data_IF_242700594109
#
_entry.id   IF_242700594109
#
_cell.length_a   1.000
_cell.length_b   1.000
_cell.length_c   1.000
_cell.angle_alpha   90.00
_cell.angle_beta   90.00
_cell.angle_gamma   90.00
#
_symmetry.space_group_name_H-M   'P 1'
#
loop_
_entity.id
_entity.type
_entity.pdbx_description
1 polymer ?
#
# COMPACT_ATOMS: atom_id res chain seq x y z
N UNK A 1 20.77 -4.69 -0.29
CA UNK A 1 19.23 -4.19 -1.00
C UNK A 1 19.43 -3.27 -2.60
N UNK A 2 18.65 -4.69 -3.14
CA UNK A 2 19.26 -3.75 -4.52
C UNK A 2 17.50 -3.10 -5.14
N UNK A 3 17.86 -2.41 -5.77
CA UNK A 3 16.15 -1.30 -5.95
C UNK A 3 15.48 -2.64 -6.61
N UNK A 4 14.43 -3.23 -6.62
CA UNK A 4 13.76 -4.10 -7.25
C UNK A 4 12.38 -3.32 -7.93
N UNK A 5 11.92 -3.95 -8.94
CA UNK A 5 11.05 -3.56 -9.50
C UNK A 5 9.60 -4.64 -9.68
N UNK A 6 8.65 -4.22 -8.64
CA UNK A 6 7.79 -5.11 -8.28
C UNK A 6 6.73 -4.94 -9.52
N UNK A 7 6.09 -5.69 -10.38
CA UNK A 7 5.28 -5.63 -10.94
C UNK A 7 3.47 -5.93 -10.28
N UNK A 8 2.87 -4.99 -10.54
CA UNK A 8 1.48 -5.26 -10.13
C UNK A 8 0.41 -4.61 -10.45
N UNK A 9 -1.14 -4.93 -9.74
CA UNK A 9 -2.39 -4.06 -9.77
C UNK A 9 -2.67 -4.38 -9.15
N UNK A 10 -3.69 -3.03 -8.73
CA UNK A 10 -4.36 -3.10 -7.89
C UNK A 10 -5.67 -1.62 -8.25
N UNK A 11 -6.94 -1.93 -7.00
CA UNK A 11 -7.89 -1.25 -7.63
C UNK A 11 -8.11 -0.72 -6.08
N UNK A 12 -8.76 0.67 -6.21
CA UNK A 12 -8.92 0.99 -4.85
C UNK A 12 -10.20 2.10 -4.60
N UNK A 13 -10.98 2.15 -3.84
CA UNK A 13 -12.13 2.46 -3.47
C UNK A 13 -12.13 3.39 -2.79
N UNK A 14 -12.81 4.65 -2.85
CA UNK A 14 -12.67 6.06 -1.68
C UNK A 14 -14.15 5.67 -1.17
N UNK A 15 -14.24 5.27 0.42
CA UNK A 15 -15.01 5.06 1.21
C UNK A 15 -15.54 6.34 1.86
N UNK A 16 -14.53 7.36 2.02
CA UNK A 16 -15.06 8.41 2.67
C UNK A 16 -14.19 9.82 2.39
N UNK A 17 -14.86 11.16 2.51
CA UNK A 17 -13.77 12.34 2.57
C UNK A 17 -14.35 12.83 3.33
N UNK A 18 -13.46 14.08 4.40
CA UNK A 18 -14.19 15.06 4.88
C UNK A 18 -12.54 16.03 5.08
N UNK A 19 -12.57 16.87 5.62
CA UNK A 19 -11.82 18.18 5.98
C UNK A 19 -10.55 17.22 6.67
N UNK A 20 -10.27 16.43 7.39
CA UNK A 20 -9.10 15.69 8.02
C UNK A 20 -8.54 14.66 7.06
N UNK A 21 -9.44 14.20 6.71
CA UNK A 21 -8.86 12.64 5.66
C UNK A 21 -9.94 12.13 4.85
N UNK A 22 -9.03 10.73 4.11
CA UNK A 22 -9.74 10.00 3.68
C UNK A 22 -9.90 8.32 3.92
N UNK A 23 -10.87 8.04 4.04
CA UNK A 23 -10.67 6.70 4.01
C UNK A 23 -11.03 6.06 2.76
N UNK A 24 -10.33 4.60 2.33
CA UNK A 24 -10.45 4.05 1.27
C UNK A 24 -9.92 2.49 1.94
N UNK A 25 -10.89 1.88 0.58
CA UNK A 25 -10.66 0.80 0.97
C UNK A 25 -9.48 -0.06 -0.30
N UNK A 26 -8.72 -1.20 -0.39
CA UNK A 26 -7.54 -1.44 -1.65
C UNK A 26 -8.08 -3.31 -1.74
N UNK A 27 -7.56 -3.43 -2.75
CA UNK A 27 -7.41 -4.74 -3.25
C UNK A 27 -6.20 -4.65 -4.37
N UNK A 28 -5.75 -6.18 -4.91
CA UNK A 28 -4.88 -6.04 -5.94
C UNK A 28 -3.67 -7.53 -5.68
N UNK A 29 -2.42 -7.04 -6.57
CA UNK A 29 -1.74 -8.55 -6.32
C UNK A 29 -0.36 -7.72 -7.29
N UNK A 30 0.81 -8.10 -6.49
CA UNK A 30 2.06 -8.12 -7.08
C UNK A 30 3.14 -8.81 -7.40
N UNK A 31 3.92 -8.74 -8.00
CA UNK A 31 5.43 -9.57 -7.93
C UNK A 31 6.12 -9.23 -6.43
N UNK A 32 6.18 -10.17 -5.51
CA UNK A 32 6.66 -9.96 -4.43
C UNK A 32 8.56 -10.43 -4.74
N UNK A 33 9.22 -10.13 -3.93
CA UNK A 33 11.09 -10.16 -4.52
C UNK A 33 11.63 -11.20 -4.63
N UNK A 34 10.49 -12.62 -3.81
CA UNK A 34 10.77 -13.94 -4.52
C UNK A 34 10.04 -14.63 -5.94
N UNK A 35 10.12 -13.76 -6.58
CA UNK A 35 8.75 -13.49 -8.01
C UNK A 35 7.49 -14.21 -7.62
N UNK A 36 7.33 -14.45 -6.71
CA UNK A 36 5.63 -15.08 -6.64
C UNK A 36 4.79 -13.82 -6.66
N UNK A 37 3.13 -14.65 -6.75
CA UNK A 37 2.45 -13.32 -6.85
C UNK A 37 2.14 -13.64 -5.18
N UNK A 38 1.87 -12.19 -4.95
CA UNK A 38 1.26 -11.79 -3.37
C UNK A 38 0.21 -11.15 -3.93
N UNK A 39 -0.82 -10.96 -3.07
CA UNK A 39 -2.65 -10.74 -2.75
C UNK A 39 -2.43 -9.99 -1.82
N UNK A 40 -2.73 -8.91 -1.78
CA UNK A 40 -3.87 -8.00 -0.74
C UNK A 40 -4.97 -7.74 -1.14
N UNK A 41 -5.86 -7.19 0.34
CA UNK A 41 -6.91 -6.56 0.63
C UNK A 41 -6.71 -5.97 2.12
N UNK A 42 -7.61 -4.84 1.76
CA UNK A 42 -7.40 -3.93 3.11
C UNK A 42 -8.16 -2.72 2.77
N UNK A 43 -7.86 -1.89 3.95
CA UNK A 43 -8.90 -0.54 4.29
C UNK A 43 -7.50 0.78 4.80
N UNK A 44 -7.87 1.38 4.46
CA UNK A 44 -6.91 2.57 5.03
C UNK A 44 -7.30 3.80 5.76
N UNK A 45 -7.21 4.90 6.33
CA UNK A 45 -7.35 5.97 6.76
C UNK A 45 -5.89 7.03 6.73
N UNK A 46 -5.98 8.01 5.74
CA UNK A 46 -4.97 9.37 5.67
C UNK A 46 -5.73 10.31 5.98
N UNK A 47 -4.55 10.93 6.90
CA UNK A 47 -5.09 12.63 7.12
C UNK A 47 -4.58 13.72 6.09
N UNK A 48 -4.87 14.98 5.71
CA UNK A 48 -4.97 15.67 5.00
C UNK A 48 -4.24 16.48 5.53
N UNK A 49 -2.66 16.63 5.09
CA UNK A 49 -1.13 17.24 5.88
C UNK A 49 -1.17 18.62 5.44
N UNK A 50 -2.33 19.02 4.05
CA UNK A 50 -1.83 20.17 2.81
C UNK A 50 -2.64 19.62 1.91
N UNK A 51 -3.13 20.56 0.54
CA UNK A 51 -3.91 20.23 -0.46
C UNK A 51 -3.35 19.10 -1.51
N UNK A 52 -2.68 18.85 -1.35
CA UNK A 52 -1.91 17.58 -1.93
C UNK A 52 -0.95 16.32 -1.34
N UNK A 53 -0.52 16.49 0.12
CA UNK A 53 -0.16 15.59 0.73
C UNK A 53 -1.39 15.12 1.88
N UNK A 54 -1.14 13.66 1.82
CA UNK A 54 -1.60 12.83 2.98
C UNK A 54 -0.89 12.07 3.41
N UNK A 55 -1.09 11.99 4.79
CA UNK A 55 -0.28 10.63 5.64
C UNK A 55 -1.44 10.06 6.31
N UNK A 56 -1.00 8.32 6.68
CA UNK A 56 -1.85 7.73 7.43
C UNK A 56 -0.62 6.32 7.19
N UNK A 57 -1.79 5.25 7.44
CA UNK A 57 -2.05 3.50 7.13
C UNK A 57 -2.61 2.69 6.74
N UNK A 58 -2.62 1.82 6.02
CA UNK A 58 -2.89 0.50 5.42
C UNK A 58 -3.08 -0.18 6.77
N UNK A 59 -4.44 -1.04 6.86
CA UNK A 59 -4.33 -2.24 7.43
C UNK A 59 -4.82 -3.20 6.52
N UNK A 60 -3.57 -4.14 5.98
CA UNK A 60 -3.71 -5.01 4.71
C UNK A 60 -3.68 -6.16 5.58
N UNK A 61 -4.69 -6.95 4.87
CA UNK A 61 -4.66 -8.34 4.84
C UNK A 61 -3.66 -8.89 3.58
N UNK A 62 -2.44 -9.66 3.69
CA UNK A 62 -1.56 -9.79 2.67
C UNK A 62 -1.29 -11.21 2.71
N UNK A 63 -1.45 -12.19 1.56
CA UNK A 63 -1.09 -13.18 1.23
C UNK A 63 0.11 -13.30 0.49
N UNK A 64 1.60 -14.28 0.75
CA UNK A 64 2.27 -14.56 -0.74
C UNK A 64 3.28 -15.55 0.23
N UNK A 65 3.77 -16.34 -0.80
CA UNK A 65 4.19 -17.70 -0.44
C UNK A 65 6.07 -17.18 0.23
N UNK A 66 6.42 -15.99 -0.20
CA UNK A 66 7.66 -15.35 0.44
C UNK A 66 7.28 -15.06 1.83
N UNK A 67 6.36 -14.31 1.97
CA UNK A 67 5.70 -13.92 3.42
C UNK A 67 5.19 -14.89 4.13
N UNK A 68 5.86 -14.92 5.38
CA UNK A 68 4.98 -15.44 6.82
C UNK A 68 4.24 -16.72 6.29
N UNK A 69 5.69 -17.94 5.10
CA UNK A 69 5.27 -19.16 5.27
C UNK A 69 4.22 -19.46 4.01
N UNK A 70 3.49 -18.89 3.55
CA UNK A 70 2.41 -18.62 2.68
C UNK A 70 1.50 -18.05 3.20
N UNK A 71 1.51 -18.00 4.27
CA UNK A 71 0.29 -17.85 5.39
C UNK A 71 -0.40 -16.43 5.18
N UNK A 72 -1.79 -16.07 5.31
CA UNK A 72 -2.31 -14.54 5.20
C UNK A 72 -1.61 -14.22 6.69
N UNK A 73 -1.61 -12.63 6.83
CA UNK A 73 -1.40 -11.80 7.84
C UNK A 73 -2.04 -10.52 7.65
N UNK A 74 -2.10 -10.13 8.67
CA UNK A 74 -2.77 -8.31 9.16
C UNK A 74 -1.44 -7.78 9.12
N UNK A 75 -0.84 -6.28 8.22
CA UNK A 75 0.24 -5.76 8.41
C UNK A 75 -0.38 -4.20 8.42
N UNK A 76 0.06 -3.44 9.34
CA UNK A 76 0.01 -1.86 9.08
C UNK A 76 0.79 -1.51 8.21
N UNK A 77 0.29 -0.87 7.14
CA UNK A 77 1.73 -0.08 6.25
C UNK A 77 1.49 1.30 6.20
N UNK A 78 2.88 2.07 6.84
CA UNK A 78 2.34 3.30 6.93
C UNK A 78 2.56 4.35 4.98
N UNK A 79 1.69 5.24 5.29
CA UNK A 79 1.44 5.65 3.55
C UNK A 79 1.83 7.25 3.78
N UNK A 80 2.49 8.00 2.90
CA UNK A 80 2.64 8.95 2.36
C UNK A 80 1.83 8.94 0.86
N UNK A 81 1.56 9.81 0.41
CA UNK A 81 0.57 10.14 -0.84
C UNK A 81 0.96 11.79 -1.27
N UNK A 82 1.15 11.56 -2.43
CA UNK A 82 1.06 12.97 -3.18
C UNK A 82 0.10 13.01 -4.43
N UNK A 83 -0.68 14.16 -4.48
CA UNK A 83 -1.44 14.05 -5.54
C UNK A 83 -0.83 15.10 -6.66
N UNK A 84 -0.63 14.59 -7.59
CA UNK A 84 -0.29 15.21 -8.84
C UNK A 84 -1.46 15.51 -10.15
N UNK A 85 -2.46 15.69 -9.19
CA UNK A 85 -4.24 15.54 -9.83
C UNK A 85 -4.47 14.82 -10.66
N UNK A 86 -3.70 14.27 -11.76
CA UNK A 86 -3.92 13.26 -13.00
C UNK A 86 -3.18 11.55 -12.52
N UNK A 87 -2.15 12.05 -11.49
CA UNK A 87 -2.01 10.78 -11.20
C UNK A 87 -1.38 10.95 -9.22
N UNK A 88 -1.34 9.63 -8.89
CA UNK A 88 -1.05 10.00 -7.72
C UNK A 88 0.26 9.05 -6.93
N UNK A 89 1.26 9.37 -6.41
CA UNK A 89 2.50 8.90 -5.97
C UNK A 89 2.44 7.96 -4.45
N UNK A 90 2.09 6.58 -4.41
CA UNK A 90 2.22 6.71 -3.29
C UNK A 90 3.72 6.01 -2.58
N UNK A 91 3.83 6.33 -1.75
CA UNK A 91 5.26 5.48 -1.04
C UNK A 91 4.64 4.93 0.72
N UNK A 92 4.70 3.67 0.60
CA UNK A 92 4.44 2.94 1.43
C UNK A 92 6.27 2.55 2.26
N UNK A 93 6.18 2.05 3.76
CA UNK A 93 7.13 1.91 4.48
C UNK A 93 6.34 0.13 5.24
N UNK A 94 6.99 -0.82 4.56
CA UNK A 94 6.70 -2.07 5.34
C UNK A 94 7.81 -2.26 6.24
N UNK A 95 7.55 -2.01 7.59
CA UNK A 95 8.23 -2.34 8.89
C UNK A 95 9.04 -3.80 9.04
N UNK A 96 10.23 -4.23 9.57
CA UNK A 96 10.46 -5.53 9.95
C UNK A 96 9.56 -6.04 11.02
N UNK A 97 9.16 -6.90 10.43
CA UNK A 97 8.69 -7.70 11.73
C UNK A 97 8.71 -8.95 11.82
N UNK A 98 9.41 -9.28 13.10
CA UNK A 98 10.50 -10.44 12.97
C UNK A 98 10.14 -11.50 12.36
N UNK A 99 8.44 -11.91 12.77
CA UNK A 99 8.14 -13.13 12.90
C UNK A 99 7.36 -13.30 11.92
N UNK A 100 6.88 -12.11 10.63
CA UNK A 100 6.33 -12.35 9.09
C UNK A 100 7.18 -11.68 7.62
N UNK A 101 8.20 -10.93 8.27
CA UNK A 101 8.83 -10.57 7.14
C UNK A 101 10.59 -10.14 7.94
N UNK A 102 11.70 -10.30 7.30
CA UNK A 102 12.76 -9.88 7.86
C UNK A 102 13.36 -8.74 7.66
N UNK A 103 12.68 -8.17 6.41
CA UNK A 103 13.30 -7.02 6.08
C UNK A 103 12.20 -5.84 6.12
N UNK A 104 13.31 -4.35 6.55
CA UNK A 104 12.63 -3.05 6.37
C UNK A 104 12.29 -3.01 4.67
N UNK A 105 11.29 -2.93 4.33
CA UNK A 105 11.26 -2.37 2.90
C UNK A 105 10.07 -1.15 2.79
N UNK A 106 11.07 -0.25 1.51
CA UNK A 106 9.93 1.14 0.89
C UNK A 106 9.81 0.80 0.15
N UNK A 107 8.17 0.86 -0.45
CA UNK A 107 7.58 0.58 -1.91
C UNK A 107 7.49 1.74 -2.66
N UNK A 108 7.57 2.31 -3.52
CA UNK A 108 6.84 2.88 -4.32
C UNK A 108 5.47 2.08 -5.38
N UNK A 109 4.54 3.31 -5.06
CA UNK A 109 3.51 2.93 -6.90
C UNK A 109 2.63 4.09 -7.38
N UNK A 110 2.44 4.34 -7.93
CA UNK A 110 1.58 5.40 -8.87
C UNK A 110 -0.07 4.45 -8.77
N UNK A 111 -0.85 5.75 -8.37
CA UNK A 111 -2.90 5.58 -8.85
C UNK A 111 -3.27 6.30 -9.51
N UNK A 112 -3.93 5.92 -10.49
CA UNK A 112 -4.33 6.54 -11.47
C UNK A 112 -6.25 7.10 -11.36
N UNK A 113 -6.23 8.41 -10.64
CA UNK A 113 -7.78 8.17 -10.75
C UNK A 113 -8.63 8.11 -11.61
N UNK A 114 -9.75 7.28 -11.58
CA UNK A 114 -10.68 7.13 -12.55
C UNK A 114 -11.85 8.09 -12.74
N UNK A 115 -12.49 8.42 -11.52
CA UNK A 115 -12.87 9.00 -11.39
C UNK A 115 -13.28 9.95 -10.41
N UNK A 116 -13.60 11.57 -9.75
CA UNK A 116 -13.09 12.48 -9.00
C UNK A 116 -14.44 12.35 -8.01
#
# INVERSE_FOLDING_TARGET
MDNEFNVGLGFGYRLHEDKLGLANSEAGFFRDSGNNWAKFVGVCYLFKLGERWTLGADALLIQSPTYNDGEAFVAPIPRLTYDFGKVILNAVYVPRYQQLNRYSVFGLYFTIPLWK
#
